data_IF_882608991511
#
_entry.id   IF_882608991511
#
_cell.length_a   1.000
_cell.length_b   1.000
_cell.length_c   1.000
_cell.angle_alpha   90.00
_cell.angle_beta   90.00
_cell.angle_gamma   90.00
#
_symmetry.space_group_name_H-M   'P 1'
#
loop_
_entity.id
_entity.type
_entity.pdbx_description
1 polymer ?
#
# COMPACT_ATOMS: atom_id res chain seq x y z
N UNK A 1 -55.58 0.94 2.72
CA UNK A 1 -54.72 1.22 1.21
C UNK A 1 -55.48 2.32 0.85
N UNK A 2 -57.07 2.45 0.96
CA UNK A 2 -57.87 3.46 -0.34
C UNK A 2 -58.13 4.41 0.65
N UNK A 3 -57.69 4.96 1.70
CA UNK A 3 -57.59 6.10 2.60
C UNK A 3 -57.41 7.61 2.26
N UNK A 4 -57.86 8.17 2.36
CA UNK A 4 -57.62 9.80 1.54
C UNK A 4 -56.25 10.15 1.87
N UNK A 5 -55.55 9.78 2.74
CA UNK A 5 -54.17 10.07 3.85
C UNK A 5 -53.82 9.45 2.84
N UNK A 6 -53.68 7.74 2.79
CA UNK A 6 -52.83 6.87 2.06
C UNK A 6 -53.00 7.55 0.29
N UNK A 7 -53.37 7.87 -0.18
CA UNK A 7 -54.05 8.07 -1.32
C UNK A 7 -53.24 9.57 -2.19
N UNK A 8 -53.00 10.56 -0.82
CA UNK A 8 -53.07 11.81 -1.09
C UNK A 8 -50.98 11.37 -0.47
N UNK A 9 -50.70 10.85 0.41
CA UNK A 9 -48.91 10.45 0.47
C UNK A 9 -48.98 9.38 -0.79
N UNK A 10 -49.02 8.65 -1.66
CA UNK A 10 -48.76 7.81 -2.47
C UNK A 10 -48.69 8.98 -3.96
N UNK A 11 -49.77 9.65 -4.01
CA UNK A 11 -49.72 11.16 -4.97
C UNK A 11 -48.37 11.70 -4.68
N UNK A 12 -48.19 12.57 -3.66
CA UNK A 12 -47.25 13.49 -3.33
C UNK A 12 -45.84 12.65 -3.91
N UNK A 13 -45.86 11.43 -3.18
CA UNK A 13 -44.22 10.61 -3.57
C UNK A 13 -44.16 9.81 -4.84
N UNK A 14 -45.39 10.25 -5.90
CA UNK A 14 -45.35 9.70 -7.25
C UNK A 14 -44.94 10.74 -8.12
N UNK A 15 -45.63 11.88 -7.35
CA UNK A 15 -45.17 13.23 -8.42
C UNK A 15 -43.78 13.66 -7.94
N UNK A 16 -43.25 13.09 -6.86
CA UNK A 16 -41.90 13.17 -6.50
C UNK A 16 -40.71 12.52 -7.36
N UNK A 17 -41.56 11.84 -7.85
CA UNK A 17 -40.26 10.68 -8.39
C UNK A 17 -40.34 9.27 -7.89
N UNK A 18 -41.24 9.02 -6.74
CA UNK A 18 -41.24 7.51 -6.38
C UNK A 18 -40.36 7.95 -4.39
N UNK A 19 -40.10 7.09 -4.47
CA UNK A 19 -39.70 6.84 -2.23
C UNK A 19 -38.64 6.86 -2.08
N UNK A 20 -38.57 7.79 -1.28
CA UNK A 20 -36.66 8.11 -0.74
C UNK A 20 -36.49 8.02 0.79
N UNK A 21 -35.50 7.47 1.76
CA UNK A 21 -34.48 7.28 0.62
C UNK A 21 -34.34 5.73 -0.10
N UNK A 22 -33.70 5.92 -1.03
CA UNK A 22 -33.45 4.27 -2.13
C UNK A 22 -32.10 4.13 -2.23
N UNK A 23 -31.50 2.86 -2.00
CA UNK A 23 -30.02 2.52 -2.53
C UNK A 23 -29.78 1.80 -3.81
N UNK A 24 -29.37 1.61 -4.54
CA UNK A 24 -28.63 0.64 -6.03
C UNK A 24 -27.26 0.25 -5.50
N UNK A 25 -28.06 -1.18 -5.37
CA UNK A 25 -26.47 -2.09 -4.80
C UNK A 25 -25.24 -2.22 -6.41
N UNK A 26 -26.01 -1.78 -7.30
CA UNK A 26 -25.07 -2.20 -8.47
C UNK A 26 -25.11 -0.86 -9.57
N UNK A 27 -23.66 -0.37 -9.96
CA UNK A 27 -24.25 0.34 -11.46
C UNK A 27 -23.72 -0.10 -12.52
N UNK A 28 -23.36 0.54 -13.56
CA UNK A 28 -23.37 0.28 -15.04
C UNK A 28 -22.19 -0.86 -15.13
N UNK A 29 -22.39 -1.69 -15.78
CA UNK A 29 -21.00 -2.89 -16.15
C UNK A 29 -20.16 -2.15 -17.15
N UNK A 30 -18.82 -2.63 -16.47
CA UNK A 30 -17.55 -1.58 -17.21
C UNK A 30 -16.43 -3.27 -17.45
N UNK A 31 -15.95 -3.49 -18.48
CA UNK A 31 -14.75 -4.00 -18.50
C UNK A 31 -13.48 -3.80 -18.01
N UNK A 32 -12.55 -4.08 -17.57
CA UNK A 32 -11.24 -3.54 -16.89
C UNK A 32 -10.32 -4.27 -17.99
N UNK A 33 -8.83 -3.38 -18.11
CA UNK A 33 -7.99 -4.17 -19.22
C UNK A 33 -7.26 -4.79 -18.44
N UNK A 34 -7.07 -6.02 -19.02
CA UNK A 34 -6.23 -7.32 -18.17
C UNK A 34 -4.90 -6.80 -17.83
N UNK A 35 -4.40 -7.91 -16.99
CA UNK A 35 -2.89 -7.34 -16.95
C UNK A 35 -1.90 -7.35 -17.82
N UNK A 36 -1.54 -7.59 -19.02
CA UNK A 36 -1.10 -7.93 -20.14
C UNK A 36 -1.15 -5.79 -20.46
N UNK A 37 -2.13 -4.97 -20.07
CA UNK A 37 -2.00 -4.16 -20.92
C UNK A 37 -1.06 -2.76 -19.50
N UNK A 38 -0.52 -3.51 -18.43
CA UNK A 38 0.69 -3.15 -17.73
C UNK A 38 1.68 -3.60 -18.05
N UNK A 39 2.30 -4.23 -18.86
CA UNK A 39 3.16 -5.37 -19.36
C UNK A 39 4.62 -4.57 -18.84
N UNK A 40 4.65 -3.63 -19.47
CA UNK A 40 5.95 -2.58 -19.18
C UNK A 40 6.10 -2.27 -17.58
N UNK A 41 5.61 -2.61 -16.72
CA UNK A 41 5.81 -2.26 -15.35
C UNK A 41 5.60 -4.03 -14.91
N UNK A 42 5.56 -5.08 -15.67
CA UNK A 42 5.77 -6.36 -15.05
C UNK A 42 7.30 -7.03 -15.47
N UNK A 43 7.66 -6.32 -16.42
CA UNK A 43 9.21 -6.23 -16.95
C UNK A 43 10.46 -5.49 -16.07
N UNK A 44 11.53 -5.63 -16.17
CA UNK A 44 12.74 -5.71 -15.40
C UNK A 44 12.46 -3.96 -16.20
N UNK A 45 13.34 -2.71 -15.35
CA UNK A 45 13.48 -1.69 -15.51
C UNK A 45 14.59 -1.70 -16.31
N UNK A 46 15.54 -2.49 -16.06
CA UNK A 46 17.07 -2.59 -16.51
C UNK A 46 18.06 -2.04 -15.17
N UNK A 47 18.87 -0.93 -15.98
CA UNK A 47 19.75 0.48 -15.43
C UNK A 47 18.51 1.26 -14.77
N UNK A 48 17.64 1.54 -15.14
CA UNK A 48 16.81 2.64 -14.88
C UNK A 48 16.13 2.44 -13.73
N UNK A 49 16.41 3.67 -13.27
CA UNK A 49 15.52 3.94 -11.45
C UNK A 49 14.58 4.50 -11.81
N UNK A 50 13.36 4.13 -11.02
CA UNK A 50 12.18 4.47 -10.22
C UNK A 50 11.41 4.54 -9.11
N UNK A 51 10.54 5.43 -8.65
CA UNK A 51 9.92 4.88 -7.66
C UNK A 51 8.70 4.07 -7.96
N UNK A 52 7.92 3.49 -6.74
CA UNK A 52 6.58 3.25 -6.75
C UNK A 52 5.40 4.22 -7.23
N UNK A 53 5.73 5.88 -6.68
CA UNK A 53 4.62 6.89 -7.26
C UNK A 53 5.04 6.98 -8.96
N UNK A 54 6.28 6.75 -9.71
CA UNK A 54 6.65 7.19 -10.59
C UNK A 54 5.70 5.99 -11.62
N UNK A 55 5.81 4.60 -10.87
CA UNK A 55 5.12 3.32 -11.29
C UNK A 55 3.89 3.53 -11.69
N UNK A 56 3.18 4.42 -10.67
CA UNK A 56 1.71 4.58 -10.51
C UNK A 56 0.83 5.48 -11.58
N UNK A 57 2.10 6.39 -11.89
CA UNK A 57 1.49 7.57 -12.57
C UNK A 57 1.38 7.11 -14.41
N UNK A 58 2.31 6.02 -14.21
CA UNK A 58 2.55 4.98 -15.75
C UNK A 58 1.34 3.98 -15.54
N UNK A 59 0.68 3.26 -14.49
CA UNK A 59 -0.22 2.64 -14.58
C UNK A 59 -1.32 3.45 -15.03
N UNK A 60 -1.70 4.90 -14.08
CA UNK A 60 -2.80 5.79 -14.13
C UNK A 60 -2.67 6.60 -15.91
N UNK A 61 -1.71 6.04 -16.33
CA UNK A 61 -1.44 6.52 -17.91
C UNK A 61 -1.87 5.92 -18.75
N UNK A 62 -1.84 4.90 -18.34
CA UNK A 62 -2.59 3.48 -19.42
C UNK A 62 -4.29 3.23 -19.01
N UNK A 63 -4.41 3.62 -17.49
CA UNK A 63 -5.78 3.95 -17.54
C UNK A 63 -6.89 4.68 -18.00
N UNK A 64 -6.25 6.31 -18.05
CA UNK A 64 -7.09 6.84 -18.25
C UNK A 64 -7.12 7.53 -20.58
N UNK A 65 -6.07 6.46 -20.73
CA UNK A 65 -6.38 5.82 -22.12
C UNK A 65 -7.15 4.82 -22.75
N UNK A 66 -7.42 3.88 -21.68
CA UNK A 66 -8.31 2.79 -21.98
C UNK A 66 -9.24 3.39 -22.26
N UNK A 67 -10.32 2.93 -23.62
CA UNK A 67 -11.28 3.22 -24.28
C UNK A 67 -12.69 2.68 -23.69
N UNK A 68 -12.35 1.55 -22.65
CA UNK A 68 -13.54 1.77 -21.91
C UNK A 68 -13.82 2.58 -20.38
N UNK A 69 -13.09 2.18 -19.60
CA UNK A 69 -13.02 3.21 -18.47
C UNK A 69 -11.99 4.39 -18.18
N UNK A 70 -11.16 4.82 -19.42
CA UNK A 70 -10.69 5.89 -19.35
C UNK A 70 -11.56 7.42 -18.63
N UNK A 71 -12.43 7.63 -19.09
CA UNK A 71 -13.38 8.49 -18.88
C UNK A 71 -14.16 8.40 -17.55
N UNK A 72 -14.13 6.58 -17.03
CA UNK A 72 -15.20 7.08 -15.60
C UNK A 72 -13.89 7.12 -14.66
N UNK A 73 -12.48 7.64 -15.01
CA UNK A 73 -11.44 7.36 -13.95
C UNK A 73 -11.08 8.92 -13.41
N UNK A 74 -10.89 9.34 -12.01
CA UNK A 74 -11.26 10.37 -12.02
C UNK A 74 -10.19 10.68 -10.51
N UNK A 75 -8.67 10.94 -11.02
CA UNK A 75 -7.63 11.35 -10.13
C UNK A 75 -7.77 12.70 -9.67
N UNK A 76 -7.58 12.53 -8.45
CA UNK A 76 -7.51 13.31 -7.25
C UNK A 76 -6.19 13.84 -6.44
N UNK A 77 -6.02 15.27 -6.32
CA UNK A 77 -5.33 15.67 -5.58
C UNK A 77 -5.43 16.66 -4.79
N UNK A 78 -4.62 16.89 -3.64
CA UNK A 78 -4.87 18.03 -2.64
C UNK A 78 -3.70 19.11 -2.82
N UNK A 79 -3.32 19.87 -4.14
CA UNK A 79 -2.25 20.89 -4.14
C UNK A 79 -0.86 20.10 -4.95
N UNK A 80 -0.67 18.93 -4.26
CA UNK A 80 0.67 18.72 -4.26
C UNK A 80 1.25 17.38 -5.59
N UNK A 81 0.61 17.73 -6.87
CA UNK A 81 0.51 16.92 -7.75
C UNK A 81 1.96 16.98 -8.59
N UNK A 82 2.75 18.22 -8.69
CA UNK A 82 4.19 17.77 -8.67
C UNK A 82 5.20 17.11 -8.45
N UNK A 83 4.85 17.08 -6.87
CA UNK A 83 5.31 16.04 -5.72
C UNK A 83 4.97 14.57 -6.24
N UNK A 84 3.95 13.95 -7.05
CA UNK A 84 3.49 13.01 -7.32
C UNK A 84 4.10 12.91 -9.17
N UNK A 85 4.84 13.50 -9.39
CA UNK A 85 5.16 13.44 -11.29
C UNK A 85 3.55 13.42 -12.02
N UNK A 86 2.84 13.98 -11.45
CA UNK A 86 1.60 13.84 -11.91
C UNK A 86 1.19 15.04 -13.16
N UNK A 87 2.53 16.00 -12.81
CA UNK A 87 2.08 17.46 -14.14
C UNK A 87 2.01 17.24 -15.56
N UNK A 88 2.54 15.74 -15.94
CA UNK A 88 2.41 15.65 -17.48
C UNK A 88 0.81 15.08 -17.95
N UNK A 89 0.46 14.90 -16.91
CA UNK A 89 -1.68 14.84 -17.00
C UNK A 89 -1.86 15.72 -17.19
N UNK A 90 -1.60 17.18 -16.29
CA UNK A 90 -2.62 18.28 -16.26
C UNK A 90 -2.70 18.57 -17.86
N UNK A 91 -1.71 18.39 -18.62
CA UNK A 91 -1.77 18.80 -20.22
C UNK A 91 -2.68 17.65 -21.38
N UNK A 92 -2.58 16.84 -20.51
CA UNK A 92 -3.37 15.40 -21.58
C UNK A 92 -5.05 15.44 -20.68
N UNK A 93 -5.30 15.49 -19.51
CA UNK A 93 -6.75 15.21 -19.01
C UNK A 93 -7.32 17.20 -18.45
N UNK A 94 -6.26 17.58 -18.43
CA UNK A 94 -6.87 18.81 -17.88
C UNK A 94 -7.63 19.05 -15.93
N UNK A 95 -7.69 19.65 -15.38
CA UNK A 95 -7.72 20.16 -14.25
C UNK A 95 -9.31 20.65 -14.76
N UNK A 96 -10.14 19.94 -13.53
CA UNK A 96 -11.60 20.15 -13.78
C UNK A 96 -11.69 21.88 -13.07
N UNK A 97 -12.13 22.64 -13.55
CA UNK A 97 -12.69 24.14 -13.17
C UNK A 97 -14.35 24.57 -13.89
N UNK A 98 -15.08 24.72 -13.29
CA UNK A 98 -16.46 24.83 -13.85
C UNK A 98 -16.25 26.30 -14.52
N UNK A 99 -15.47 27.02 -13.90
CA UNK A 99 -15.88 28.55 -14.71
C UNK A 99 -14.31 28.40 -15.61
N UNK A 100 -13.66 27.37 -16.18
CA UNK A 100 -12.22 27.36 -17.01
C UNK A 100 -11.28 28.25 -16.65
N UNK A 101 -10.10 28.26 -16.98
CA UNK A 101 -9.10 28.82 -16.77
C UNK A 101 -9.32 30.61 -16.54
N UNK A 102 -9.30 31.30 -15.70
CA UNK A 102 -9.46 32.61 -15.38
C UNK A 102 -7.54 32.95 -15.06
N UNK A 103 -7.00 32.86 -15.40
CA UNK A 103 -5.28 33.50 -15.05
C UNK A 103 -4.59 32.72 -15.89
N UNK A 104 -3.20 33.66 -15.81
CA UNK A 104 -2.09 33.18 -16.85
C UNK A 104 -1.27 32.22 -15.97
N UNK A 105 -1.48 30.91 -15.83
CA UNK A 105 -0.30 29.76 -14.62
C UNK A 105 1.01 30.37 -15.30
N UNK A 106 1.67 30.51 -13.85
CA UNK A 106 3.37 31.00 -13.40
C UNK A 106 3.51 29.84 -14.65
N UNK A 107 3.82 29.06 -14.98
CA UNK A 107 4.35 27.77 -15.90
C UNK A 107 4.05 28.06 -17.24
N UNK A 108 3.10 28.73 -17.43
CA UNK A 108 2.87 28.97 -19.01
C UNK A 108 4.00 28.76 -19.81
N UNK A 109 5.41 28.81 -19.46
CA UNK A 109 6.22 28.49 -20.10
C UNK A 109 6.78 27.77 -20.91
N UNK A 110 6.25 26.29 -19.76
CA UNK A 110 6.49 25.39 -19.51
C UNK A 110 5.81 24.68 -20.41
N UNK A 111 6.63 23.12 -20.47
CA UNK A 111 6.12 22.05 -21.31
C UNK A 111 4.51 21.71 -21.02
N UNK A 112 4.80 21.55 -19.29
CA UNK A 112 4.09 20.41 -18.71
C UNK A 112 3.36 21.68 -17.93
N UNK A 113 3.02 22.77 -18.37
CA UNK A 113 2.13 23.61 -17.61
C UNK A 113 0.99 23.18 -17.03
N UNK A 114 0.21 24.19 -16.10
CA UNK A 114 -1.03 24.03 -15.09
C UNK A 114 -2.10 24.44 -16.25
N UNK A 115 -3.17 23.70 -16.56
CA UNK A 115 -4.12 23.71 -17.51
C UNK A 115 -5.55 23.20 -17.01
N UNK A 116 -6.19 24.42 -16.40
CA UNK A 116 -7.76 24.08 -16.47
C UNK A 116 -8.77 23.87 -17.14
N UNK A 117 -9.87 23.32 -17.36
CA UNK A 117 -10.79 23.89 -18.19
C UNK A 117 -12.16 22.93 -17.93
N UNK A 118 -13.36 23.25 -18.29
CA UNK A 118 -14.60 22.55 -17.61
C UNK A 118 -14.95 21.62 -17.99
N UNK A 119 -13.82 20.78 -18.70
CA UNK A 119 -14.07 19.59 -19.30
C UNK A 119 -12.66 18.46 -18.47
N UNK A 120 -11.86 19.24 -17.50
CA UNK A 120 -10.97 18.75 -17.68
C UNK A 120 -11.43 17.49 -16.39
N UNK A 121 -10.54 16.70 -16.21
CA UNK A 121 -10.64 15.50 -15.33
C UNK A 121 -10.21 15.27 -14.13
N UNK A 122 -9.20 15.47 -13.94
CA UNK A 122 -8.57 16.34 -12.65
C UNK A 122 -9.23 16.64 -11.99
N UNK A 123 -9.50 16.56 -10.55
CA UNK A 123 -9.65 16.91 -9.32
C UNK A 123 -8.78 17.72 -8.87
N UNK A 124 -8.79 18.71 -8.89
CA UNK A 124 -7.20 19.83 -7.86
C UNK A 124 -8.48 20.64 -6.57
N UNK A 125 -8.12 19.69 -5.07
CA UNK A 125 -8.46 20.12 -4.34
C UNK A 125 -7.79 21.73 -3.19
N UNK A 126 -6.60 21.89 -3.95
CA UNK A 126 -5.84 22.70 -2.97
C UNK A 126 -6.06 21.49 -1.87
N UNK A 127 -4.83 22.42 -0.74
CA UNK A 127 -4.73 22.01 0.61
C UNK A 127 -6.10 21.66 1.80
N UNK A 128 -6.86 20.77 1.08
CA UNK A 128 -7.64 20.42 1.53
C UNK A 128 -8.36 18.64 1.52
N UNK A 129 -7.33 17.80 2.30
CA UNK A 129 -7.50 16.46 2.53
C UNK A 129 -8.95 15.97 2.85
N UNK A 130 -9.52 16.53 3.43
CA UNK A 130 -10.96 16.18 3.72
C UNK A 130 -12.30 16.47 2.42
N UNK A 131 -11.88 17.65 1.93
CA UNK A 131 -12.42 17.87 0.52
C UNK A 131 -12.44 17.40 -0.54
N UNK A 132 -10.51 16.57 -0.41
CA UNK A 132 -10.35 15.29 -1.16
C UNK A 132 -10.98 14.14 -1.41
N UNK A 133 -10.78 13.95 0.14
CA UNK A 133 -11.56 12.45 0.41
C UNK A 133 -12.73 12.61 0.25
N UNK A 134 -13.53 13.78 0.41
CA UNK A 134 -15.33 13.92 0.01
C UNK A 134 -15.45 13.86 -1.09
N UNK A 135 -14.62 14.51 -2.26
CA UNK A 135 -14.71 13.85 -3.57
C UNK A 135 -14.40 12.36 -4.26
N UNK A 136 -13.31 12.38 -3.62
CA UNK A 136 -13.10 10.87 -3.15
C UNK A 136 -14.00 9.87 -2.83
N UNK A 137 -14.63 9.98 -1.93
CA UNK A 137 -16.13 9.20 -1.35
C UNK A 137 -17.25 9.59 -2.38
N UNK A 138 -17.82 10.98 -2.75
CA UNK A 138 -18.43 11.14 -4.07
C UNK A 138 -18.34 10.18 -5.10
N UNK A 139 -17.33 10.23 -5.85
CA UNK A 139 -17.01 9.08 -7.04
C UNK A 139 -17.04 7.92 -6.59
N UNK A 140 -16.51 7.61 -5.89
CA UNK A 140 -16.22 5.86 -5.51
C UNK A 140 -17.86 5.45 -5.01
N UNK A 141 -18.90 6.00 -4.79
CA UNK A 141 -20.14 5.49 -4.52
C UNK A 141 -21.03 5.94 -5.37
N UNK A 142 -20.36 6.56 -6.24
CA UNK A 142 -21.35 7.28 -7.89
C UNK A 142 -22.26 6.10 -8.20
N UNK A 143 -21.38 5.10 -8.20
CA UNK A 143 -21.95 3.78 -9.19
C UNK A 143 -23.55 3.50 -8.40
N UNK A 144 -23.77 3.71 -7.32
CA UNK A 144 -24.84 3.47 -6.17
C UNK A 144 -26.12 4.91 -6.55
N UNK A 145 -25.42 6.00 -5.75
CA UNK A 145 -26.54 7.11 -5.98
C UNK A 145 -26.80 7.45 -7.43
N UNK A 146 -25.77 7.39 -8.58
CA UNK A 146 -25.90 7.96 -10.29
C UNK A 146 -26.36 6.73 -11.26
N UNK A 147 -25.84 5.46 -10.37
CA UNK A 147 -26.45 4.24 -11.21
C UNK A 147 -24.82 4.31 -12.28
N UNK A 148 -23.90 5.64 -12.37
CA UNK A 148 -22.61 4.99 -12.84
C UNK A 148 -21.54 5.13 -11.83
N UNK A 149 -20.16 4.12 -12.51
CA UNK A 149 -19.24 3.83 -11.53
C UNK A 149 -18.52 5.00 -12.34
N UNK A 150 -17.67 5.22 -11.13
CA UNK A 150 -16.39 6.47 -11.19
C UNK A 150 -15.60 5.17 -10.36
N UNK A 151 -14.20 5.53 -11.34
CA UNK A 151 -13.42 4.91 -10.17
C UNK A 151 -11.50 6.20 -9.76
N UNK A 152 -12.40 6.53 -8.65
CA UNK A 152 -11.18 7.42 -8.53
C UNK A 152 -9.90 6.87 -7.81
N UNK A 153 -9.17 7.96 -7.65
CA UNK A 153 -7.20 7.42 -7.69
C UNK A 153 -7.29 8.90 -6.67
N UNK A 154 -7.40 8.94 -5.31
CA UNK A 154 -6.93 10.24 -4.85
C UNK A 154 -5.41 9.62 -4.00
N UNK A 155 -4.28 10.53 -4.89
CA UNK A 155 -3.06 10.19 -4.37
C UNK A 155 -2.84 11.24 -3.32
N UNK A 156 -1.96 11.50 -2.31
CA UNK A 156 -1.83 12.49 -1.13
C UNK A 156 -0.61 11.94 -0.11
N UNK A 157 -0.47 12.68 0.67
CA UNK A 157 1.16 12.21 1.59
C UNK A 157 0.61 11.26 2.28
N UNK A 158 0.73 10.43 2.69
CA UNK A 158 -0.05 9.19 3.17
C UNK A 158 -0.26 9.67 4.89
N UNK A 159 0.57 10.15 5.66
CA UNK A 159 0.68 10.75 6.90
C UNK A 159 -0.72 11.43 6.95
N UNK A 160 -1.70 12.62 6.03
CA UNK A 160 -2.02 13.19 5.64
C UNK A 160 -3.81 12.56 5.55
N UNK A 161 -3.32 10.99 5.60
CA UNK A 161 -4.68 10.04 4.87
C UNK A 161 -5.75 9.87 6.37
N UNK A 162 -5.23 8.41 7.05
CA UNK A 162 -6.34 7.97 8.05
C UNK A 162 -5.74 8.51 9.24
N UNK A 163 -4.70 8.99 9.29
CA UNK A 163 -4.53 10.07 11.06
C UNK A 163 -5.31 11.39 10.70
N UNK A 164 -5.45 12.21 9.49
CA UNK A 164 -6.19 13.21 9.64
C UNK A 164 -7.60 13.26 9.18
N UNK A 165 -8.08 12.22 8.10
CA UNK A 165 -9.42 11.84 8.06
C UNK A 165 -9.87 10.74 8.62
N UNK A 166 -9.70 10.01 9.32
CA UNK A 166 -10.11 8.34 9.53
C UNK A 166 -11.71 8.34 9.80
N UNK A 167 -12.37 9.56 10.22
CA UNK A 167 -13.85 9.16 10.43
C UNK A 167 -14.60 8.89 9.47
N UNK A 168 -13.66 10.01 8.10
CA UNK A 168 -14.57 10.06 6.35
C UNK A 168 -13.97 8.91 6.11
N UNK A 169 -12.80 8.01 6.14
CA UNK A 169 -12.25 6.79 5.96
C UNK A 169 -13.14 5.75 6.18
N UNK A 170 -13.85 6.26 7.88
CA UNK A 170 -15.19 4.93 8.27
C UNK A 170 -16.35 5.07 7.74
N UNK A 171 -16.46 6.14 7.29
CA UNK A 171 -17.82 6.62 6.51
C UNK A 171 -17.65 6.51 5.21
N UNK A 172 -16.93 6.31 4.72
CA UNK A 172 -16.74 5.58 3.46
C UNK A 172 -16.57 3.74 3.51
N UNK A 173 -16.05 3.27 4.11
CA UNK A 173 -16.54 1.84 4.66
C UNK A 173 -18.16 1.90 4.60
N UNK A 174 -18.54 2.34 5.64
CA UNK A 174 -20.32 2.17 5.40
C UNK A 174 -20.94 2.55 4.14
N UNK A 175 -20.85 3.64 3.35
CA UNK A 175 -20.87 3.64 2.41
C UNK A 175 -20.65 3.15 1.31
N UNK A 176 -20.38 1.89 1.57
CA UNK A 176 -20.02 0.84 0.96
C UNK A 176 -18.88 1.65 -1.20
N UNK A 177 -18.30 2.71 -0.57
CA UNK A 177 -16.89 3.25 -1.32
C UNK A 177 -16.12 2.54 -2.19
N UNK A 178 -15.89 2.34 -3.93
CA UNK A 178 -15.19 1.83 -4.63
C UNK A 178 -14.23 2.81 -4.91
N UNK A 179 -12.68 2.40 -4.60
CA UNK A 179 -11.84 3.28 -5.31
C UNK A 179 -10.77 2.92 -4.43
N UNK A 180 -9.64 3.53 -5.09
CA UNK A 180 -8.39 3.84 -4.48
C UNK A 180 -7.65 4.90 -4.07
N UNK A 181 -7.12 4.47 -2.30
CA UNK A 181 -6.54 5.75 -1.80
C UNK A 181 -5.31 5.78 -1.95
N UNK A 182 -4.57 6.23 -2.46
CA UNK A 182 -2.88 6.27 -2.68
C UNK A 182 -1.98 7.14 -2.09
N UNK A 183 -1.48 6.65 -0.82
CA UNK A 183 -0.49 7.20 0.64
C UNK A 183 0.33 6.86 -0.32
N UNK A 184 1.03 8.62 -0.80
CA UNK A 184 2.23 8.95 -1.61
C UNK A 184 3.72 9.05 -0.38
N UNK A 185 4.65 9.38 -0.83
CA UNK A 185 5.42 9.51 0.17
C UNK A 185 5.71 8.74 1.24
N UNK A 186 5.55 7.32 1.32
CA UNK A 186 5.12 6.87 2.61
C UNK A 186 6.71 6.11 3.39
N UNK A 187 6.42 5.94 4.48
CA UNK A 187 7.43 5.23 4.97
C UNK A 187 8.11 6.31 5.90
N UNK A 188 8.61 5.72 6.94
CA UNK A 188 8.82 6.84 8.17
C UNK A 188 10.30 7.48 7.88
N UNK A 189 10.97 6.38 7.11
CA UNK A 189 12.59 6.74 7.18
C UNK A 189 13.11 7.06 5.37
N UNK A 190 11.32 7.43 4.61
CA UNK A 190 11.64 7.57 3.38
C UNK A 190 11.29 8.95 2.84
N UNK A 191 10.52 9.52 3.39
CA UNK A 191 10.91 11.03 3.29
C UNK A 191 11.29 12.09 4.04
N UNK A 192 12.73 11.80 3.91
CA UNK A 192 13.62 12.09 4.91
C UNK A 192 13.76 13.02 5.37
N UNK A 193 13.33 14.12 4.66
CA UNK A 193 13.74 15.28 4.90
C UNK A 193 12.52 16.35 5.84
N UNK A 194 11.04 15.89 5.60
CA UNK A 194 10.06 16.20 6.06
C UNK A 194 10.21 16.21 7.76
N UNK A 195 10.63 15.20 8.22
CA UNK A 195 10.59 15.32 9.84
C UNK A 195 8.87 14.59 10.43
N UNK A 196 8.87 15.26 11.23
CA UNK A 196 8.12 14.49 12.59
C UNK A 196 6.56 14.41 12.04
N UNK A 197 6.33 15.28 11.44
CA UNK A 197 4.84 15.60 10.86
C UNK A 197 4.43 15.20 9.66
N UNK A 198 5.67 14.31 9.02
CA UNK A 198 5.08 13.89 7.53
C UNK A 198 5.48 12.64 7.63
N UNK A 199 6.70 12.12 8.09
CA UNK A 199 7.18 10.53 8.08
C UNK A 199 6.47 9.71 8.17
N UNK A 200 5.63 8.90 7.54
CA UNK A 200 4.51 7.96 7.87
C UNK A 200 5.07 6.83 8.21
N UNK A 201 5.37 6.01 9.45
CA UNK A 201 5.19 4.79 9.71
C UNK A 201 4.02 3.84 10.98
N UNK A 202 3.00 4.35 10.30
CA UNK A 202 2.12 3.68 10.80
C UNK A 202 0.30 3.99 10.09
N UNK A 203 0.43 4.75 9.26
CA UNK A 203 -0.77 4.74 8.22
C UNK A 203 -1.52 3.45 8.04
N UNK A 204 -0.62 2.17 7.79
CA UNK A 204 -1.32 0.88 7.73
C UNK A 204 -1.49 0.11 8.80
N UNK A 205 -1.60 0.53 10.10
CA UNK A 205 -1.86 0.52 11.55
C UNK A 205 -3.51 0.81 11.41
N UNK A 206 -3.64 2.18 11.44
CA UNK A 206 -4.46 2.93 10.83
C UNK A 206 -6.02 2.54 10.00
N UNK A 207 -5.39 2.12 8.88
CA UNK A 207 -5.85 1.20 8.05
C UNK A 207 -6.78 0.04 8.27
N UNK A 208 -5.90 -0.69 8.75
CA UNK A 208 -6.07 -1.96 9.44
C UNK A 208 -7.36 -2.74 10.25
N UNK A 209 -7.77 -1.21 10.30
CA UNK A 209 -9.01 -0.83 11.68
C UNK A 209 -10.81 -0.93 10.62
N UNK A 210 -10.36 -0.51 9.45
CA UNK A 210 -11.51 -0.42 8.58
C UNK A 210 -11.55 -1.45 7.69
N UNK A 211 -12.73 -2.21 8.01
CA UNK A 211 -12.58 -4.05 7.58
C UNK A 211 -12.64 -4.31 6.10
N UNK A 212 -13.50 -3.07 5.30
CA UNK A 212 -13.27 -3.08 3.53
C UNK A 212 -12.11 -2.37 3.12
N UNK A 213 -11.70 -1.36 3.88
CA UNK A 213 -10.16 -1.15 3.49
C UNK A 213 -9.10 -2.37 3.43
N UNK A 214 -8.75 -2.33 2.55
CA UNK A 214 -7.91 -3.99 1.61
C UNK A 214 -6.04 -2.81 1.50
N UNK A 215 -5.45 -3.15 2.31
CA UNK A 215 -4.12 -2.44 2.66
C UNK A 215 -2.69 -2.76 1.45
N UNK A 216 -1.96 -2.08 1.16
CA UNK A 216 -0.71 -2.87 0.53
C UNK A 216 0.49 -1.77 0.33
N UNK A 217 1.57 -2.68 0.87
CA UNK A 217 2.98 -1.71 0.78
C UNK A 217 3.58 -2.37 -0.49
N UNK A 218 3.70 -2.35 -1.83
CA UNK A 218 4.54 -3.05 -2.34
C UNK A 218 5.51 -2.32 -2.50
N UNK A 219 6.88 -3.31 -2.72
CA UNK A 219 7.93 -2.38 -2.88
C UNK A 219 8.22 -2.45 -4.97
N UNK A 220 7.81 -2.92 -5.64
CA UNK A 220 8.08 -3.60 -6.79
C UNK A 220 7.06 -2.92 -7.81
N UNK A 221 7.19 -1.93 -8.91
CA UNK A 221 6.26 -1.74 -9.94
C UNK A 221 5.27 -2.45 -10.40
N UNK A 222 5.85 -4.46 -10.46
CA UNK A 222 4.82 -5.13 -11.04
C UNK A 222 4.17 -5.42 -9.78
N UNK A 223 4.14 -5.55 -8.67
CA UNK A 223 3.89 -5.85 -7.28
C UNK A 223 2.50 -4.79 -7.52
N UNK A 224 2.49 -3.24 -7.91
CA UNK A 224 1.86 -2.29 -7.72
C UNK A 224 0.63 -2.99 -8.95
N UNK A 225 1.29 -3.27 -10.27
CA UNK A 225 0.11 -3.15 -11.19
C UNK A 225 -0.65 -4.17 -11.41
N UNK A 226 -0.17 -5.58 -10.61
CA UNK A 226 -1.23 -6.56 -9.77
C UNK A 226 -2.05 -6.20 -8.94
N UNK A 227 -1.16 -5.50 -7.82
CA UNK A 227 -3.06 -4.79 -6.42
C UNK A 227 -3.76 -4.05 -7.70
N UNK A 228 -2.99 -3.36 -8.73
CA UNK A 228 -4.53 -1.98 -9.43
C UNK A 228 -5.14 -2.97 -9.88
N UNK A 229 -4.65 -3.70 -10.99
CA UNK A 229 -5.65 -4.82 -11.59
C UNK A 229 -6.59 -5.72 -11.26
N UNK A 230 -6.17 -6.08 -10.04
CA UNK A 230 -7.06 -6.56 -8.96
C UNK A 230 -8.01 -6.26 -8.26
N UNK A 231 -7.76 -4.89 -7.86
CA UNK A 231 -8.97 -3.92 -7.23
C UNK A 231 -9.58 -3.55 -8.44
N UNK A 232 -9.26 -2.93 -9.59
CA UNK A 232 -10.10 -2.99 -11.08
C UNK A 232 -11.05 -3.97 -10.97
N UNK A 233 -10.40 -5.28 -10.64
CA UNK A 233 -11.31 -6.40 -11.07
C UNK A 233 -12.86 -6.24 -10.12
N UNK A 234 -12.09 -6.72 -8.64
CA UNK A 234 -12.96 -6.54 -7.54
C UNK A 234 -13.98 -5.63 -7.66
N UNK A 235 -14.03 -4.45 -7.61
CA UNK A 235 -14.19 -2.88 -7.63
C UNK A 235 -15.36 -2.71 -8.59
N UNK A 236 -14.60 -2.99 -9.76
CA UNK A 236 -15.62 -2.54 -10.74
C UNK A 236 -16.44 -3.35 -12.04
N UNK A 237 -15.41 -4.40 -12.15
CA UNK A 237 -15.99 -5.38 -12.79
C UNK A 237 -16.48 -6.61 -11.92
N UNK A 238 -16.28 -7.12 -10.96
CA UNK A 238 -17.41 -8.07 -10.08
C UNK A 238 -18.22 -6.83 -8.89
N UNK A 239 -17.99 -5.55 -8.73
CA UNK A 239 -19.03 -4.88 -8.16
C UNK A 239 -19.01 -5.45 -6.80
N UNK A 240 -17.60 -5.85 -5.64
CA UNK A 240 -17.08 -6.38 -4.56
C UNK A 240 -17.40 -4.97 -3.62
N UNK A 241 -17.58 -4.37 -2.49
CA UNK A 241 -17.80 -3.51 -1.94
C UNK A 241 -16.90 -3.07 -0.50
N UNK A 242 -15.54 -3.35 -1.85
CA UNK A 242 -13.98 -2.46 -0.73
C UNK A 242 -13.69 -1.62 -0.91
N UNK A 243 -12.94 -0.95 -0.77
CA UNK A 243 -11.82 -0.18 -1.30
C UNK A 243 -10.07 -0.28 -1.23
N UNK A 244 -9.37 0.76 -1.49
CA UNK A 244 -7.45 0.22 -2.15
C UNK A 244 -6.98 0.91 -1.09
N UNK A 245 -6.62 0.76 -0.33
CA UNK A 245 -5.60 2.03 0.25
C UNK A 245 -4.12 1.21 -0.13
N UNK A 246 -3.16 2.09 -0.95
CA UNK A 246 -1.64 1.36 -1.54
C UNK A 246 -0.87 2.58 -1.06
N UNK A 247 0.67 2.33 -0.18
CA UNK A 247 1.13 3.28 -0.03
C UNK A 247 2.18 3.04 -1.19
N UNK A 248 2.82 4.03 -1.32
CA UNK A 248 3.78 4.54 -2.47
C UNK A 248 5.13 5.33 -1.80
N UNK A 249 6.09 5.49 -2.57
CA UNK A 249 7.46 5.74 -2.12
C UNK A 249 8.23 6.49 -3.29
N UNK A 250 8.86 7.38 -2.86
CA UNK A 250 9.44 8.80 -3.62
C UNK A 250 11.35 8.51 -3.89
N UNK A 251 11.62 7.45 -3.46
CA UNK A 251 13.28 6.63 -3.43
C UNK A 251 12.97 6.24 -4.88
N UNK A 252 13.64 6.43 -6.21
CA UNK A 252 14.29 5.95 -7.03
C UNK A 252 14.78 4.74 -6.90
N UNK A 253 14.84 3.60 -7.75
CA UNK A 253 15.53 1.98 -7.55
C UNK A 253 15.49 1.05 -8.44
N UNK A 254 16.39 0.24 -9.16
CA UNK A 254 15.65 -0.82 -10.24
C UNK A 254 14.32 -1.39 -9.55
N UNK A 255 13.55 -1.82 -10.57
CA UNK A 255 12.55 -2.80 -10.49
C UNK A 255 12.71 -4.30 -11.11
N UNK A 256 13.04 -5.06 -10.83
CA UNK A 256 13.10 -6.86 -11.17
C UNK A 256 12.02 -7.01 -12.07
N UNK A 257 12.20 -8.18 -12.69
CA UNK A 257 11.04 -8.87 -13.34
C UNK A 257 10.15 -9.26 -12.68
N UNK A 258 9.02 -9.31 -12.76
CA UNK A 258 7.96 -10.45 -12.05
C UNK A 258 8.69 -11.84 -11.77
N UNK A 259 8.70 -12.32 -10.81
CA UNK A 259 8.66 -13.55 -11.02
C UNK A 259 7.80 -14.25 -11.54
N UNK A 260 8.05 -15.89 -12.35
CA UNK A 260 6.53 -16.45 -12.89
C UNK A 260 5.92 -16.67 -11.25
N UNK A 261 4.57 -16.62 -12.07
CA UNK A 261 3.44 -17.30 -10.90
C UNK A 261 3.15 -16.50 -9.64
N UNK A 262 4.26 -15.29 -9.21
CA UNK A 262 4.02 -14.25 -8.71
C UNK A 262 2.60 -13.98 -8.02
N UNK A 263 2.00 -13.81 -8.92
CA UNK A 263 0.57 -13.25 -8.94
C UNK A 263 -0.10 -13.48 -7.63
N UNK A 264 -0.40 -14.81 -7.05
CA UNK A 264 -1.47 -15.17 -6.12
C UNK A 264 -0.66 -14.62 -4.93
N UNK A 265 0.65 -15.29 -4.79
CA UNK A 265 1.21 -14.59 -3.32
C UNK A 265 1.61 -13.15 -3.35
N UNK A 266 1.44 -12.07 -4.46
CA UNK A 266 1.45 -10.66 -4.43
C UNK A 266 -0.29 -10.38 -3.71
N UNK A 267 -1.08 -10.55 -4.33
CA UNK A 267 -2.54 -11.21 -3.95
C UNK A 267 -2.46 -10.77 -2.45
N UNK A 268 -2.12 -12.13 -2.47
CA UNK A 268 -2.18 -12.80 -1.20
C UNK A 268 -1.50 -12.43 0.39
N UNK A 269 -0.44 -11.52 -0.28
CA UNK A 269 0.10 -10.71 0.63
C UNK A 269 1.75 -11.01 0.98
N UNK A 270 2.13 -11.67 0.41
CA UNK A 270 3.09 -12.50 0.56
C UNK A 270 3.66 -13.32 -0.38
N UNK A 271 4.99 -13.57 -1.08
CA UNK A 271 5.92 -14.36 -1.59
C UNK A 271 7.00 -14.47 -1.80
N UNK A 272 7.63 -16.01 -1.83
CA UNK A 272 9.24 -15.73 -2.26
C UNK A 272 9.74 -14.83 -3.03
N UNK A 273 10.42 -13.83 -2.96
CA UNK A 273 11.45 -13.00 -3.62
C UNK A 273 12.53 -14.17 -4.21
N UNK A 274 13.67 -14.29 -3.08
CA UNK A 274 14.63 -15.33 -3.80
C UNK A 274 14.95 -16.49 -2.54
N UNK A 275 15.88 -17.42 -3.07
CA UNK A 275 15.77 -18.54 -2.65
C UNK A 275 17.47 -18.44 -2.00
N UNK A 276 18.07 -18.73 -1.22
CA UNK A 276 19.78 -19.00 -0.80
C UNK A 276 19.89 -20.05 -1.24
N UNK A 277 21.06 -19.96 -2.30
CA UNK A 277 21.61 -21.68 -2.31
C UNK A 277 22.96 -21.81 -1.55
N UNK A 278 22.89 -20.70 -0.35
CA UNK A 278 24.49 -20.93 0.11
C UNK A 278 24.08 -22.03 1.70
N UNK A 279 25.44 -23.34 1.63
CA UNK A 279 24.87 -24.18 3.03
C UNK A 279 24.85 -23.91 4.39
N UNK A 280 24.97 -22.51 4.58
CA UNK A 280 24.70 -22.30 6.30
C UNK A 280 23.00 -22.47 6.77
N UNK A 281 23.42 -22.23 7.72
CA UNK A 281 22.47 -21.96 8.73
C UNK A 281 21.07 -21.52 8.22
N UNK A 282 19.66 -21.95 8.10
CA UNK A 282 18.22 -21.73 7.31
C UNK A 282 17.96 -19.84 8.03
N UNK A 283 18.14 -19.22 7.63
CA UNK A 283 16.77 -18.35 8.21
C UNK A 283 15.72 -17.45 6.90
N UNK A 284 14.69 -16.98 7.30
CA UNK A 284 13.63 -16.20 6.62
C UNK A 284 13.62 -14.42 7.03
N UNK A 285 13.81 -14.35 6.09
CA UNK A 285 13.86 -12.49 5.58
C UNK A 285 12.60 -12.02 5.14
N UNK A 286 12.13 -10.84 5.59
CA UNK A 286 10.86 -10.22 5.11
C UNK A 286 11.13 -9.30 5.25
N UNK A 287 10.37 -8.55 4.21
CA UNK A 287 10.48 -6.88 3.96
C UNK A 287 9.15 -6.24 3.05
N UNK A 288 9.19 -5.45 2.81
CA UNK A 288 7.58 -4.83 2.28
C UNK A 288 8.36 -3.07 2.08
N UNK A 289 7.79 -2.38 1.53
CA UNK A 289 8.03 -1.16 0.77
C UNK A 289 9.53 -1.16 0.56
N UNK A 290 9.91 0.15 0.85
CA UNK A 290 11.50 0.51 0.30
C UNK A 290 12.51 -0.49 1.18
N UNK A 291 11.84 -0.89 2.68
CA UNK A 291 13.17 -1.97 3.72
C UNK A 291 13.28 -2.91 2.66
N UNK A 292 12.21 -3.37 2.29
CA UNK A 292 12.92 -5.00 1.23
C UNK A 292 14.29 -4.80 0.47
N UNK A 293 14.90 -3.80 -0.13
CA UNK A 293 16.26 -3.28 -0.42
C UNK A 293 16.93 -3.87 0.54
N UNK A 294 16.57 -3.14 1.80
CA UNK A 294 18.20 -3.23 3.05
C UNK A 294 17.44 -4.65 3.38
N UNK A 295 16.57 -5.23 3.43
CA UNK A 295 16.33 -6.65 3.63
C UNK A 295 17.37 -7.88 2.23
N UNK A 296 16.99 -7.25 1.43
CA UNK A 296 17.59 -8.31 -0.04
C UNK A 296 19.03 -7.98 0.68
N UNK A 297 20.45 -6.45 0.54
CA UNK A 297 20.98 -6.46 1.12
C UNK A 297 21.79 -7.14 2.48
N UNK A 298 20.99 -7.16 3.05
CA UNK A 298 20.92 -8.02 4.68
C UNK A 298 21.37 -9.58 4.03
N UNK A 299 20.50 -10.24 3.23
CA UNK A 299 20.39 -11.77 3.41
C UNK A 299 21.76 -11.73 2.66
N UNK A 300 22.71 -10.62 1.23
CA UNK A 300 23.84 -10.57 1.25
C UNK A 300 25.30 -10.69 1.85
N UNK A 301 25.03 -9.84 3.01
CA UNK A 301 26.06 -9.94 3.79
C UNK A 301 25.83 -10.84 4.69
N UNK A 302 24.79 -11.64 4.96
CA UNK A 302 24.47 -12.73 5.76
C UNK A 302 25.43 -14.17 5.39
N UNK A 303 25.32 -14.14 3.90
CA UNK A 303 25.72 -15.14 3.02
C UNK A 303 26.94 -14.98 3.02
N UNK A 304 27.30 -13.72 2.51
CA UNK A 304 28.83 -13.43 2.37
C UNK A 304 29.74 -13.54 3.57
N UNK A 305 29.51 -12.45 4.81
CA UNK A 305 30.24 -12.57 6.19
C UNK A 305 30.18 -13.36 7.20
N UNK A 306 28.75 -14.32 7.33
CA UNK A 306 28.41 -15.55 8.61
C UNK A 306 28.24 -16.52 7.76
N UNK A 307 28.08 -16.94 6.67
CA UNK A 307 27.95 -17.97 6.01
C UNK A 307 26.42 -18.64 6.61
N UNK A 308 25.51 -17.79 6.36
CA UNK A 308 24.17 -17.69 7.25
C UNK A 308 23.28 -17.54 5.14
N UNK A 309 22.10 -18.25 5.31
CA UNK A 309 21.33 -18.88 4.28
C UNK A 309 20.22 -18.34 4.29
N UNK A 310 19.90 -16.87 3.71
CA UNK A 310 18.61 -16.34 3.75
C UNK A 310 17.58 -16.34 2.78
N UNK A 311 16.44 -16.89 2.83
CA UNK A 311 15.41 -16.97 1.73
C UNK A 311 14.62 -15.43 2.21
N UNK A 312 14.37 -15.03 1.02
CA UNK A 312 13.79 -13.51 1.32
C UNK A 312 12.74 -13.46 0.78
N UNK A 313 11.72 -12.69 1.15
CA UNK A 313 9.98 -12.71 1.51
C UNK A 313 9.34 -11.67 1.12
N UNK A 314 8.92 -11.14 -0.29
CA UNK A 314 8.20 -9.99 -0.16
C UNK A 314 6.77 -9.82 0.65
N UNK A 315 6.64 -8.81 1.11
CA UNK A 315 5.72 -8.95 1.98
C UNK A 315 4.37 -7.76 1.41
N UNK A 316 3.82 -8.06 0.51
CA UNK A 316 3.10 -7.13 -0.14
C UNK A 316 1.72 -6.21 1.21
N UNK A 317 1.09 -7.12 1.79
CA UNK A 317 0.52 -6.87 2.91
C UNK A 317 0.35 -8.02 4.26
N UNK A 318 0.58 -7.25 5.36
CA UNK A 318 1.04 -7.77 6.54
C UNK A 318 -0.56 -7.57 6.95
N UNK A 319 -1.46 -6.84 6.59
CA UNK A 319 -2.70 -6.43 6.63
C UNK A 319 -3.49 -7.66 6.19
N UNK A 320 -3.34 -8.43 5.29
CA UNK A 320 -4.40 -9.30 4.83
C UNK A 320 -3.80 -10.16 5.19
N UNK A 321 -2.74 -10.63 5.35
CA UNK A 321 -1.94 -11.77 5.83
C UNK A 321 -2.88 -12.29 7.26
N UNK A 322 -2.91 -11.27 8.01
CA UNK A 322 -3.40 -11.30 9.40
C UNK A 322 -4.72 -11.65 9.68
N UNK A 323 -5.72 -10.78 8.27
CA UNK A 323 -7.09 -11.29 8.40
C UNK A 323 -7.14 -12.65 7.95
N UNK A 324 -6.65 -13.33 6.93
CA UNK A 324 -7.01 -14.58 6.97
C UNK A 324 -6.32 -15.50 7.71
N UNK A 325 -5.24 -15.38 8.65
CA UNK A 325 -4.68 -15.94 10.05
C UNK A 325 -5.90 -15.98 10.23
N UNK A 326 -6.44 -14.64 11.03
CA UNK A 326 -7.90 -14.99 11.76
C UNK A 326 -8.98 -15.77 11.72
N UNK A 327 -9.04 -15.64 10.83
CA UNK A 327 -9.95 -16.28 9.78
C UNK A 327 -9.60 -17.91 10.17
N UNK A 328 -8.78 -18.45 9.48
CA UNK A 328 -8.36 -19.55 9.64
C UNK A 328 -8.10 -20.02 11.34
N UNK A 329 -8.42 -19.50 11.59
CA UNK A 329 -8.10 -19.37 13.69
C UNK A 329 -9.38 -19.58 14.09
N UNK A 330 -10.63 -18.74 13.87
CA UNK A 330 -11.89 -18.35 13.68
C UNK A 330 -12.75 -19.54 13.25
N UNK A 331 -12.01 -20.27 12.50
CA UNK A 331 -12.65 -21.27 11.58
C UNK A 331 -12.53 -22.57 12.51
N UNK A 332 -10.99 -22.55 12.62
CA UNK A 332 -10.35 -23.79 13.96
C UNK A 332 -11.06 -24.33 14.97
N UNK A 333 -11.38 -22.52 15.63
CA UNK A 333 -12.08 -22.69 16.92
C UNK A 333 -13.47 -23.33 16.91
N UNK A 334 -14.13 -22.98 16.05
CA UNK A 334 -15.88 -23.61 15.59
C UNK A 334 -15.60 -24.62 15.34
N UNK A 335 -14.81 -25.34 15.10
CA UNK A 335 -14.64 -26.78 13.84
C UNK A 335 -13.38 -27.60 14.44
N UNK A 336 -13.56 -27.78 15.78
CA UNK A 336 -12.66 -28.29 16.31
C UNK A 336 -12.49 -30.22 15.89
N UNK A 337 -13.45 -30.71 15.43
CA UNK A 337 -13.63 -31.90 14.96
C UNK A 337 -13.45 -32.16 13.10
N UNK A 338 -13.35 -30.95 12.65
CA UNK A 338 -12.86 -30.95 10.90
C UNK A 338 -11.70 -30.91 10.52
N UNK A 339 -11.07 -30.76 9.11
CA UNK A 339 -9.58 -30.71 8.69
C UNK A 339 -9.44 -28.88 9.11
N UNK A 340 -8.60 -28.83 9.97
CA UNK A 340 -8.11 -27.54 9.96
C UNK A 340 -7.65 -26.33 9.31
N UNK A 341 -8.26 -25.32 8.86
CA UNK A 341 -7.45 -24.78 8.56
C UNK A 341 -6.10 -24.10 8.23
N UNK A 342 -5.27 -23.87 7.20
CA UNK A 342 -3.65 -23.13 7.19
C UNK A 342 -3.77 -21.92 7.27
N UNK A 343 -3.57 -21.08 7.65
CA UNK A 343 -3.09 -19.65 7.00
C UNK A 343 -2.34 -19.40 5.83
N UNK A 344 -2.51 -18.46 5.07
CA UNK A 344 -1.93 -18.76 3.83
C UNK A 344 -0.26 -18.00 4.30
N UNK A 345 -0.02 -17.71 4.93
CA UNK A 345 1.70 -17.16 5.04
C UNK A 345 2.04 -18.69 5.58
N UNK A 346 1.60 -19.44 6.31
CA UNK A 346 1.95 -20.53 6.68
C UNK A 346 1.85 -21.33 6.18
N UNK A 347 1.21 -21.67 4.63
CA UNK A 347 1.57 -22.22 3.60
C UNK A 347 2.52 -22.01 2.76
N UNK A 348 2.65 -20.51 2.68
CA UNK A 348 4.02 -20.22 1.59
C UNK A 348 4.90 -20.56 2.48
N UNK A 349 5.08 -19.91 3.71
CA UNK A 349 6.20 -20.65 4.27
C UNK A 349 6.34 -22.08 4.88
N UNK A 350 5.83 -23.18 4.43
CA UNK A 350 5.63 -24.39 4.36
C UNK A 350 7.09 -25.27 4.01
N UNK A 351 7.65 -25.93 4.87
CA UNK A 351 8.72 -26.07 4.87
C UNK A 351 9.81 -25.01 5.36
N UNK A 352 9.87 -24.06 5.36
CA UNK A 352 10.80 -22.77 6.07
C UNK A 352 11.63 -23.30 6.96
N UNK A 353 12.96 -23.01 7.31
CA UNK A 353 13.76 -23.04 8.42
C UNK A 353 14.59 -22.06 9.14
N UNK A 354 14.71 -22.37 10.23
CA UNK A 354 15.19 -21.34 11.36
C UNK A 354 14.15 -20.05 11.65
N UNK A 355 14.79 -18.64 12.17
CA UNK A 355 14.13 -17.52 12.55
C UNK A 355 13.64 -16.96 11.35
N UNK A 356 12.94 -16.13 11.64
CA UNK A 356 12.27 -15.20 10.99
C UNK A 356 12.08 -13.73 11.00
N UNK A 357 12.75 -12.85 10.15
CA UNK A 357 13.51 -11.33 10.46
C UNK A 357 12.45 -10.73 10.24
N UNK A 358 11.87 -9.53 10.10
CA UNK A 358 10.65 -9.03 9.29
C UNK A 358 11.21 -7.14 9.51
N UNK A 359 11.58 -6.59 8.63
CA UNK A 359 11.93 -4.85 8.70
C UNK A 359 10.85 -4.31 7.65
N UNK A 360 10.68 -3.63 8.51
CA UNK A 360 9.64 -2.51 7.40
C UNK A 360 9.67 -1.11 7.60
N UNK A 361 9.48 -0.13 6.91
CA UNK A 361 9.50 1.10 6.92
C UNK A 361 8.33 1.75 7.88
N UNK A 362 7.61 0.68 8.80
CA UNK A 362 6.17 1.20 9.64
C UNK A 362 7.27 0.79 10.66
N UNK A 363 6.06 1.03 12.17
CA UNK A 363 6.48 0.57 13.55
C UNK A 363 6.64 -0.81 13.64
N UNK A 364 6.93 -1.76 14.62
CA UNK A 364 7.09 -3.27 14.96
C UNK A 364 5.86 -3.73 14.39
N UNK A 365 4.48 -3.54 15.57
CA UNK A 365 3.59 -3.85 15.67
C UNK A 365 2.94 -4.07 14.24
N UNK A 366 3.39 -3.18 12.75
CA UNK A 366 2.59 -3.96 11.52
C UNK A 366 3.61 -5.18 11.15
N UNK A 367 4.39 -5.56 11.46
CA UNK A 367 4.83 -6.60 10.63
C UNK A 367 4.82 -7.83 12.04
N UNK A 368 4.57 -7.72 13.49
CA UNK A 368 4.39 -8.26 14.35
C UNK A 368 3.27 -8.91 14.35
N UNK A 369 1.80 -8.51 13.55
CA UNK A 369 0.81 -8.44 13.47
C UNK A 369 0.72 -10.18 12.79
N UNK A 370 1.50 -10.18 11.97
CA UNK A 370 1.41 -11.93 11.96
C UNK A 370 1.97 -12.88 12.43
N UNK A 371 2.52 -13.12 13.45
CA UNK A 371 4.08 -13.63 14.09
C UNK A 371 3.26 -14.41 14.55
N UNK A 372 2.15 -15.01 14.99
CA UNK A 372 1.65 -16.09 15.41
C UNK A 372 1.12 -17.13 14.47
N UNK A 373 0.83 -16.49 13.23
CA UNK A 373 0.89 -17.56 12.37
C UNK A 373 1.98 -18.08 11.33
N UNK A 374 3.31 -17.03 12.17
CA UNK A 374 4.53 -17.69 10.84
C UNK A 374 5.17 -19.00 12.01
N UNK A 375 6.06 -19.79 11.23
CA UNK A 375 6.54 -21.09 12.30
C UNK A 375 8.28 -20.81 12.81
N UNK A 376 8.11 -20.80 13.87
CA UNK A 376 9.27 -20.41 14.60
C UNK A 376 9.36 -19.26 15.09
N UNK A 377 10.23 -19.08 15.46
CA UNK A 377 10.91 -17.37 15.90
C UNK A 377 10.01 -16.52 15.35
N UNK A 378 10.05 -15.20 15.79
CA UNK A 378 9.57 -13.97 14.70
C UNK A 378 10.31 -13.23 15.49
N UNK A 379 10.77 -12.35 14.71
CA UNK A 379 11.68 -10.83 15.34
C UNK A 379 11.28 -9.80 13.96
N UNK A 380 10.60 -8.43 14.69
CA UNK A 380 10.27 -7.73 14.05
C UNK A 380 11.35 -5.91 14.29
N UNK A 381 11.55 -5.81 13.23
CA UNK A 381 12.61 -4.53 13.14
C UNK A 381 11.20 -3.28 12.55
N UNK A 382 11.64 -2.17 12.91
CA UNK A 382 10.53 -0.99 12.51
C UNK A 382 10.11 0.12 13.28
N UNK A 383 10.06 1.23 12.69
CA UNK A 383 10.34 2.19 12.46
C UNK A 383 9.20 3.11 14.21
N UNK A 384 9.02 2.40 14.89
CA UNK A 384 8.65 3.20 16.21
C UNK A 384 9.22 4.33 16.92
N UNK A 385 8.98 5.31 17.49
CA UNK A 385 8.86 6.64 17.59
C UNK A 385 8.72 8.04 16.70
N UNK A 386 8.96 8.99 16.67
CA UNK A 386 8.74 10.16 16.09
C UNK A 386 9.72 10.48 14.99
N UNK A 387 9.52 10.85 13.90
CA UNK A 387 10.15 11.26 12.53
C UNK A 387 11.25 12.61 12.66
N UNK A 388 11.99 12.75 11.91
CA UNK A 388 13.08 14.07 11.96
C UNK A 388 14.04 14.02 10.83
N UNK A 389 14.20 14.98 10.65
CA UNK A 389 15.12 15.69 9.42
C UNK A 389 16.06 14.37 9.12
N UNK A 390 16.62 14.31 8.37
CA UNK A 390 17.94 13.20 8.15
C UNK A 390 18.15 13.02 6.33
N UNK A 391 19.37 12.68 5.96
CA UNK A 391 19.36 11.18 5.25
C UNK A 391 18.64 10.11 5.35
N UNK A 392 18.07 9.41 4.64
CA UNK A 392 17.81 8.31 4.23
C UNK A 392 18.02 7.04 5.27
N UNK A 393 19.84 7.46 4.74
CA UNK A 393 20.56 6.45 5.30
C UNK A 393 20.79 6.37 6.90
N UNK A 394 21.05 7.79 7.15
CA UNK A 394 21.35 8.25 8.85
C UNK A 394 19.40 7.51 9.67
N UNK A 395 18.10 8.10 9.19
CA UNK A 395 17.32 7.78 9.41
C UNK A 395 16.61 5.78 9.48
N UNK A 396 17.28 5.72 8.67
CA UNK A 396 17.48 4.02 8.82
C UNK A 396 18.30 3.34 9.58
N UNK A 397 19.31 3.75 9.77
CA UNK A 397 20.36 3.05 10.85
C UNK A 397 20.05 4.01 12.65
N UNK A 398 19.26 4.89 12.28
CA UNK A 398 18.31 5.72 13.80
C UNK A 398 17.25 5.06 14.53
N UNK A 399 16.27 4.22 13.05
CA UNK A 399 15.19 3.64 13.20
C UNK A 399 15.58 2.02 13.69
N UNK A 400 16.65 1.50 13.17
CA UNK A 400 17.25 0.25 13.50
C UNK A 400 16.23 -0.74 12.75
N UNK A 401 16.15 -0.06 11.44
CA UNK A 401 15.76 -0.82 10.03
C UNK A 401 16.78 -1.20 9.10
N UNK A 402 18.03 -0.47 8.68
CA UNK A 402 19.01 -0.49 7.76
C UNK A 402 18.95 -2.51 7.98
N UNK A 403 20.00 -2.78 6.70
CA UNK A 403 20.66 -4.13 6.56
C UNK A 403 21.58 -4.44 7.56
N UNK A 404 21.88 -3.82 8.48
CA UNK A 404 23.04 -3.96 9.34
C UNK A 404 22.65 -4.63 10.76
N UNK A 405 21.74 -3.99 10.87
CA UNK A 405 20.39 -4.15 12.12
C UNK A 405 19.65 -5.70 11.52
N UNK A 406 19.41 -5.90 10.50
CA UNK A 406 19.02 -7.08 9.70
C UNK A 406 19.95 -7.93 10.48
N UNK A 407 20.78 -8.07 10.27
CA UNK A 407 21.74 -8.77 10.28
C UNK A 407 22.19 -9.19 12.04
N UNK A 408 22.12 -7.81 12.55
CA UNK A 408 22.22 -8.22 13.89
C UNK A 408 21.23 -9.21 14.95
N UNK A 409 20.33 -8.72 14.33
CA UNK A 409 18.78 -9.78 14.49
C UNK A 409 18.88 -10.73 14.32
N UNK A 410 19.25 -11.02 13.06
CA UNK A 410 18.98 -12.60 12.28
C UNK A 410 20.54 -13.19 13.53
N UNK A 411 21.15 -12.89 13.36
CA UNK A 411 22.39 -13.47 14.03
C UNK A 411 22.06 -13.80 15.61
N UNK A 412 20.89 -12.99 16.27
CA UNK A 412 21.04 -12.94 17.82
C UNK A 412 19.68 -13.54 18.04
N UNK A 413 18.50 -13.83 17.20
CA UNK A 413 17.73 -14.98 17.11
C UNK A 413 18.10 -16.31 16.76
N UNK A 414 19.46 -16.09 16.02
CA UNK A 414 20.02 -17.66 15.95
C UNK A 414 21.14 -18.43 17.14
N UNK A 415 21.82 -17.30 17.73
CA UNK A 415 22.26 -17.60 18.90
C UNK A 415 21.29 -18.03 19.78
N UNK A 416 19.94 -17.11 20.32
CA UNK A 416 19.09 -17.51 21.40
C UNK A 416 18.73 -19.01 20.71
N UNK A 417 19.06 -19.45 19.75
CA UNK A 417 18.07 -20.92 19.20
C UNK A 417 19.79 -22.01 19.38
N UNK A 418 20.56 -21.40 19.92
CA UNK A 418 21.78 -22.20 20.08
C UNK A 418 22.37 -22.59 18.62
N UNK A 419 21.97 -21.95 17.90
CA UNK A 419 22.98 -22.13 16.48
C UNK A 419 24.49 -21.49 16.46
N UNK A 420 24.21 -20.50 16.79
CA UNK A 420 25.91 -19.68 17.43
C UNK A 420 26.25 -19.37 18.38
N UNK A 421 27.39 -18.65 18.52
CA UNK A 421 27.42 -18.37 19.78
C UNK A 421 27.23 -16.94 19.89
N UNK A 422 26.78 -16.18 21.21
CA UNK A 422 26.56 -14.58 21.37
C UNK A 422 27.76 -14.06 21.21
N UNK A 423 29.30 -14.49 20.75
CA UNK A 423 30.16 -13.50 20.59
C UNK A 423 29.82 -12.66 19.18
N UNK A 424 29.29 -13.90 18.20
CA UNK A 424 29.26 -13.70 17.22
C UNK A 424 28.07 -12.17 16.71
N UNK A 425 27.22 -12.01 17.71
CA UNK A 425 26.23 -10.61 17.33
C UNK A 425 27.28 -9.62 18.34
N UNK A 426 28.25 -9.74 18.98
CA UNK A 426 29.37 -8.78 19.37
C UNK A 426 30.25 -8.24 18.39
N UNK A 427 30.57 -9.46 17.52
CA UNK A 427 31.59 -9.24 16.21
C UNK A 427 30.97 -8.41 15.45
N UNK A 428 29.78 -8.49 14.97
CA UNK A 428 28.81 -8.00 14.04
C UNK A 428 28.66 -6.37 14.28
N UNK A 429 28.17 -6.21 15.42
CA UNK A 429 27.98 -4.94 16.26
C UNK A 429 28.91 -4.03 16.06
N UNK A 430 30.09 -4.33 16.53
CA UNK A 430 31.48 -4.21 16.28
C UNK A 430 31.77 -3.73 14.65
N UNK A 431 31.57 -4.53 13.50
CA UNK A 431 32.09 -4.76 12.48
C UNK A 431 31.34 -3.60 11.87
N UNK A 432 29.96 -3.69 11.94
CA UNK A 432 29.04 -2.53 11.46
C UNK A 432 29.03 -1.23 12.22
N UNK A 433 29.82 -0.95 13.09
CA UNK A 433 29.84 0.64 14.31
C UNK A 433 28.83 0.42 14.53
N UNK A 434 27.81 -0.48 14.72
CA UNK A 434 26.84 0.47 15.83
C UNK A 434 26.41 0.49 16.93
N UNK A 435 25.90 1.71 17.69
CA UNK A 435 25.58 2.20 18.87
C UNK A 435 24.94 1.35 19.66
N UNK A 436 25.33 0.16 20.29
CA UNK A 436 24.78 -0.80 21.39
C UNK A 436 24.22 0.64 22.16
N UNK A 437 24.81 1.51 22.98
CA UNK A 437 23.72 2.55 23.63
C UNK A 437 23.39 3.78 23.22
N UNK A 438 22.86 3.64 22.22
CA UNK A 438 22.21 4.39 21.58
C UNK A 438 20.47 4.88 22.47
N UNK A 439 20.56 5.67 22.49
CA UNK A 439 18.88 5.92 23.00
C UNK A 439 18.02 5.30 22.14
N UNK A 440 16.98 4.27 22.66
CA UNK A 440 15.72 3.64 22.04
C UNK A 440 14.94 5.07 20.76
N UNK A 441 14.44 4.69 19.70
CA UNK A 441 14.27 5.18 18.94
C UNK A 441 12.99 6.09 19.17
N UNK A 442 12.22 5.93 20.24
CA UNK A 442 10.92 5.97 21.09
C UNK A 442 11.12 7.18 22.28
N UNK A 443 12.73 7.19 22.54
CA UNK A 443 12.64 7.86 23.89
C UNK A 443 13.19 9.58 23.78
N UNK A 444 13.83 9.63 22.70
CA UNK A 444 14.05 11.01 21.53
C UNK A 444 13.18 11.51 20.77
#
# INVERSE_FOLDING_TARGET
ADSPEMRYMAERRAAMGGSVPARRRKGNELTIPPLSAFENMLVSTGEREISTTMAFVRILSTLVRDKQIGKYVVPIVPDEARTFGMEGMFRQLGIYASQGQLYEPMDSDQVMYYKESKDGQILEEGINEAGSFSSWMAAATSYSVTGVQMIPFYIFYSMFGFQRIGDLAWAAGDSRARGFLLGATAGRTTLNGEGLQHEDGHSHLMSATIPNCISYDPTFAYELAVIIQEGLRRMVQNQEDVYYYITLMNENYTHPEMPKGAEEGILKGIYNFSKSKAKGEKVQLMGSGVILREVIAAAELLEKDWNISADVWSVTSFNELRRDGLDAERWNMLNPEKPQRVSYVAQAMKGAQGPTIASTDYMKSFAEQIAGFVPGKFVALGTDGYGRSDSREALRSFFEVDRYYVVVATLKALADEGKLPASKVSEAIKKYKLDANKPNPTTV
#
